data_IF_132459133162
#
_entry.id   IF_132459133162
#
_cell.length_a   1.000
_cell.length_b   1.000
_cell.length_c   1.000
_cell.angle_alpha   90.00
_cell.angle_beta   90.00
_cell.angle_gamma   90.00
#
_symmetry.space_group_name_H-M   'P 1'
#
loop_
_entity.id
_entity.type
_entity.pdbx_description
1 polymer ?
#
# COMPACT_ATOMS: atom_id res chain seq x y z
N UNK A 1 -9.73 46.12 70.82
CA UNK A 1 -7.58 46.54 70.65
C UNK A 1 -8.07 45.82 68.73
N UNK A 2 -7.70 46.79 67.81
CA UNK A 2 -7.37 47.20 67.06
C UNK A 2 -8.66 46.90 65.96
N UNK A 3 -9.49 47.85 65.35
CA UNK A 3 -8.97 49.21 64.90
C UNK A 3 -8.50 48.74 63.36
N UNK A 4 -10.03 49.38 62.43
CA UNK A 4 -10.32 50.09 61.13
C UNK A 4 -8.74 49.66 59.97
N UNK A 5 -9.70 49.07 58.94
CA UNK A 5 -10.21 50.72 57.55
C UNK A 5 -10.47 49.65 56.42
N UNK A 6 -11.36 50.83 56.24
CA UNK A 6 -11.88 50.86 54.86
C UNK A 6 -10.86 51.25 53.21
N UNK A 7 -11.30 50.86 52.57
CA UNK A 7 -11.46 51.52 51.65
C UNK A 7 -12.00 51.06 49.96
N UNK A 8 -12.79 51.75 49.14
CA UNK A 8 -13.44 51.36 48.05
C UNK A 8 -11.88 52.06 46.90
N UNK A 9 -11.74 50.93 45.44
CA UNK A 9 -11.72 51.95 44.86
C UNK A 9 -11.62 50.87 43.49
N UNK A 10 -12.47 51.44 42.55
CA UNK A 10 -13.40 50.81 41.44
C UNK A 10 -11.79 51.17 40.22
N UNK A 11 -11.48 50.24 39.52
CA UNK A 11 -11.05 49.80 38.08
C UNK A 11 -11.63 48.81 37.19
N UNK A 12 -11.73 49.32 36.12
CA UNK A 12 -12.07 48.64 34.46
C UNK A 12 -10.69 47.56 34.08
N UNK A 13 -11.22 46.88 33.57
CA UNK A 13 -10.95 45.97 31.84
C UNK A 13 -9.60 45.05 32.34
N UNK A 14 -9.18 43.89 32.41
CA UNK A 14 -7.73 43.34 31.45
C UNK A 14 -8.97 41.67 30.62
N UNK A 15 -8.45 42.07 29.38
CA UNK A 15 -8.55 40.89 29.17
C UNK A 15 -8.02 39.46 28.74
N UNK A 16 -8.91 38.40 28.76
CA UNK A 16 -8.55 37.33 28.14
C UNK A 16 -7.94 36.30 29.53
N UNK A 17 -8.83 35.21 29.52
CA UNK A 17 -8.07 34.09 28.90
C UNK A 17 -9.87 33.11 28.14
N UNK A 18 -9.32 32.34 27.48
CA UNK A 18 -10.46 31.20 26.35
C UNK A 18 -11.20 30.17 27.61
N UNK A 19 -12.32 30.04 27.82
CA UNK A 19 -12.72 28.82 28.03
C UNK A 19 -14.05 28.72 27.31
N UNK A 20 -14.47 28.23 25.78
CA UNK A 20 -15.11 28.34 25.12
C UNK A 20 -15.80 26.43 25.34
N UNK A 21 -16.77 26.01 26.54
CA UNK A 21 -16.73 24.97 25.93
C UNK A 21 -17.95 24.59 24.68
N UNK A 22 -17.46 23.81 23.39
CA UNK A 22 -18.33 23.12 22.53
C UNK A 22 -19.15 21.61 22.94
N UNK A 23 -19.90 22.28 23.29
CA UNK A 23 -20.84 21.32 23.39
C UNK A 23 -21.29 19.95 22.61
N UNK A 24 -21.12 18.58 22.62
CA UNK A 24 -20.90 17.64 21.74
C UNK A 24 -22.75 17.80 21.48
N UNK A 25 -22.81 18.72 19.83
CA UNK A 25 -24.04 17.90 19.22
C UNK A 25 -23.65 18.08 17.86
N UNK A 26 -23.32 16.90 16.77
CA UNK A 26 -23.24 16.63 15.53
C UNK A 26 -22.46 17.49 15.11
N UNK A 27 -21.38 16.75 14.45
CA UNK A 27 -20.36 16.71 13.49
C UNK A 27 -21.41 16.05 12.17
N UNK A 28 -22.35 16.29 11.85
CA UNK A 28 -22.89 16.26 10.31
C UNK A 28 -21.74 16.62 9.77
N UNK A 29 -20.30 15.28 9.67
CA UNK A 29 -19.69 15.40 8.18
C UNK A 29 -20.64 15.42 7.33
N UNK A 30 -20.44 16.82 6.26
CA UNK A 30 -21.07 16.38 4.92
C UNK A 30 -19.99 15.12 4.09
N UNK A 31 -20.86 14.01 4.54
CA UNK A 31 -20.05 13.23 3.54
C UNK A 31 -20.39 13.25 1.74
N UNK A 32 -19.59 15.06 1.49
CA UNK A 32 -19.53 15.06 0.08
C UNK A 32 -18.60 13.75 -0.31
N UNK A 33 -19.36 13.36 -1.44
CA UNK A 33 -19.08 12.11 -1.34
C UNK A 33 -17.52 12.20 -2.37
N UNK A 34 -16.62 11.43 -1.65
CA UNK A 34 -14.96 11.76 -2.37
C UNK A 34 -15.86 10.41 -3.47
N UNK A 35 -16.79 10.45 -4.49
CA UNK A 35 -16.54 9.83 -5.63
C UNK A 35 -16.10 11.17 -6.65
N UNK A 36 -14.59 11.26 -6.69
CA UNK A 36 -13.62 11.35 -7.65
C UNK A 36 -13.82 10.44 -8.93
N UNK A 37 -14.30 10.36 -9.70
CA UNK A 37 -14.62 9.72 -11.23
C UNK A 37 -13.32 10.03 -11.66
N UNK A 38 -12.36 9.35 -11.04
CA UNK A 38 -10.91 9.38 -12.20
C UNK A 38 -11.51 8.69 -12.73
N UNK A 39 -10.98 9.12 -14.38
CA UNK A 39 -11.53 8.37 -15.30
C UNK A 39 -10.67 7.69 -15.49
N UNK A 40 -11.33 6.56 -15.04
CA UNK A 40 -10.75 4.26 -14.94
C UNK A 40 -10.50 4.08 -16.06
N UNK A 41 -9.58 4.87 -16.81
CA UNK A 41 -8.49 4.45 -18.33
C UNK A 41 -7.72 3.47 -17.11
N UNK A 42 -7.97 2.35 -16.35
CA UNK A 42 -7.49 1.99 -15.64
C UNK A 42 -7.22 0.39 -16.58
N UNK A 43 -5.93 0.18 -16.84
CA UNK A 43 -5.25 -0.86 -17.34
C UNK A 43 -5.91 -1.84 -16.18
N UNK A 44 -6.26 -3.14 -16.51
CA UNK A 44 -6.67 -3.99 -15.59
C UNK A 44 -5.90 -5.05 -15.71
N UNK A 45 -4.51 -5.19 -17.06
CA UNK A 45 -4.13 -5.77 -17.51
C UNK A 45 -4.92 -6.97 -18.08
N UNK A 46 -4.15 -8.60 -18.39
CA UNK A 46 -4.61 -9.41 -19.22
C UNK A 46 -6.02 -9.92 -17.93
N UNK A 47 -7.36 -10.32 -18.67
CA UNK A 47 -8.56 -10.92 -18.01
C UNK A 47 -7.93 -12.43 -17.32
N UNK A 48 -7.02 -13.25 -18.38
CA UNK A 48 -7.21 -14.64 -17.58
C UNK A 48 -5.42 -14.80 -17.04
N UNK A 49 -5.34 -13.41 -16.23
CA UNK A 49 -3.79 -13.46 -15.35
C UNK A 49 -4.45 -12.87 -13.71
N UNK A 50 -3.78 -12.97 -12.70
CA UNK A 50 -4.59 -12.63 -11.67
C UNK A 50 -3.99 -11.16 -11.49
N UNK A 51 -5.01 -10.46 -10.37
CA UNK A 51 -4.80 -9.23 -10.09
C UNK A 51 -3.47 -9.40 -9.00
N UNK A 52 -2.90 -8.49 -8.46
CA UNK A 52 -1.50 -8.82 -6.80
C UNK A 52 -1.82 -7.52 -6.33
N UNK A 53 -2.47 -7.84 -5.51
CA UNK A 53 -2.10 -6.38 -4.03
C UNK A 53 -0.39 -6.56 -3.19
N UNK A 54 -0.04 -5.79 -3.48
CA UNK A 54 1.48 -5.65 -2.40
C UNK A 54 1.87 -4.81 -2.14
N UNK A 55 2.48 -3.85 -0.61
CA UNK A 55 3.50 -2.71 -0.79
C UNK A 55 5.01 -2.99 -1.48
N UNK A 56 4.90 -2.54 -2.48
CA UNK A 56 6.15 -3.23 -3.34
C UNK A 56 7.14 -1.67 -3.13
N UNK A 57 6.66 -0.86 -2.76
CA UNK A 57 7.37 0.76 -2.71
C UNK A 57 7.92 0.72 -1.32
N UNK A 58 7.51 0.43 -0.18
CA UNK A 58 7.65 0.17 1.39
C UNK A 58 6.87 1.53 1.74
N UNK A 59 5.93 2.16 1.03
CA UNK A 59 5.23 3.06 1.89
C UNK A 59 3.99 2.98 2.84
N UNK A 60 3.98 1.80 3.49
CA UNK A 60 2.39 1.18 3.93
C UNK A 60 1.49 1.14 3.01
N UNK A 61 1.45 0.78 1.86
CA UNK A 61 0.40 0.66 0.76
C UNK A 61 0.13 0.02 0.40
N UNK A 62 -1.00 -0.74 -0.33
CA UNK A 62 -1.00 -2.28 -1.00
C UNK A 62 -0.97 -1.38 -2.64
N UNK A 63 -0.19 -1.63 -3.12
CA UNK A 63 0.05 -1.17 -4.99
C UNK A 63 -0.96 -2.43 -5.33
N UNK A 64 -1.10 -1.86 -6.54
CA UNK A 64 -2.07 -2.37 -7.58
C UNK A 64 -1.31 -3.61 -8.94
N UNK A 65 -1.27 -4.16 -8.71
CA UNK A 65 0.05 -5.02 -9.42
C UNK A 65 -0.31 -5.99 -10.25
N UNK A 66 -0.37 -6.16 -11.52
CA UNK A 66 -0.92 -6.85 -12.93
C UNK A 66 -0.09 -7.39 -14.00
N UNK A 67 -0.45 -7.99 -14.52
CA UNK A 67 0.73 -8.15 -15.78
C UNK A 67 0.26 -7.68 -17.12
N UNK A 68 0.39 -6.76 -18.10
CA UNK A 68 0.66 -6.26 -18.88
C UNK A 68 1.84 -6.08 -19.73
N UNK A 69 1.66 -5.15 -21.01
CA UNK A 69 2.49 -5.86 -22.31
C UNK A 69 2.37 -6.33 -23.40
N UNK A 70 3.10 -6.67 -24.24
CA UNK A 70 2.57 -7.91 -25.38
C UNK A 70 2.80 -9.02 -24.75
N UNK A 71 1.69 -9.91 -25.47
CA UNK A 71 2.14 -11.61 -25.70
C UNK A 71 3.72 -12.26 -24.82
N UNK A 72 4.81 -11.49 -25.80
CA UNK A 72 5.98 -11.89 -26.16
C UNK A 72 6.96 -12.14 -24.92
N UNK A 73 6.77 -10.00 -24.51
CA UNK A 73 6.90 -9.07 -23.55
C UNK A 73 6.29 -8.88 -22.73
N UNK A 74 5.47 -10.04 -21.56
CA UNK A 74 4.31 -9.81 -20.71
C UNK A 74 5.39 -9.16 -19.51
N UNK A 75 4.93 -8.77 -18.61
CA UNK A 75 5.64 -7.96 -17.85
C UNK A 75 4.87 -7.76 -16.30
N UNK A 76 5.41 -8.09 -15.15
CA UNK A 76 4.61 -7.43 -14.13
C UNK A 76 4.82 -5.98 -14.01
N UNK A 77 3.37 -5.36 -13.51
CA UNK A 77 3.85 -4.02 -13.30
C UNK A 77 2.79 -3.39 -12.41
N UNK A 78 3.38 -2.69 -11.15
CA UNK A 78 2.08 -2.03 -9.91
C UNK A 78 2.20 -0.64 -10.62
N UNK A 79 0.83 -0.48 -9.97
CA UNK A 79 0.21 1.17 -10.14
C UNK A 79 0.48 1.77 -8.42
N UNK A 80 0.91 2.17 -8.31
CA UNK A 80 1.67 2.57 -6.65
C UNK A 80 0.32 3.39 -6.06
N UNK A 81 0.20 3.15 -4.99
CA UNK A 81 -1.04 3.85 -4.28
C UNK A 81 -0.09 5.09 -3.19
N UNK A 82 -1.51 5.81 -3.23
CA UNK A 82 -0.79 7.16 -2.68
C UNK A 82 -2.35 7.79 -2.04
N UNK A 83 -1.66 8.96 -1.13
CA UNK A 83 -3.15 9.53 -0.04
C UNK A 83 -4.27 9.60 -0.56
N UNK A 84 -4.72 9.76 -1.88
CA UNK A 84 -5.64 10.01 -2.47
C UNK A 84 -6.30 9.22 -3.47
N UNK A 85 -5.69 8.08 -4.09
CA UNK A 85 -5.69 7.19 -5.19
C UNK A 85 -4.53 6.39 -5.51
N UNK A 86 -4.15 6.60 -6.81
CA UNK A 86 -3.24 5.83 -7.08
C UNK A 86 -2.31 7.05 -7.77
N UNK A 87 -1.10 7.06 -8.09
CA UNK A 87 0.02 8.06 -8.96
C UNK A 87 -0.17 7.83 -10.22
N UNK A 88 -0.24 9.12 -11.18
CA UNK A 88 -0.54 9.63 -12.55
C UNK A 88 0.40 8.24 -13.33
N UNK A 89 1.45 7.77 -13.04
CA UNK A 89 1.97 6.28 -13.09
C UNK A 89 1.38 5.83 -13.45
N UNK A 90 0.34 5.14 -13.81
CA UNK A 90 0.04 3.23 -14.20
C UNK A 90 1.08 2.28 -14.23
N UNK A 91 2.42 2.32 -14.92
CA UNK A 91 3.44 1.75 -14.75
C UNK A 91 4.67 2.35 -13.74
N UNK A 92 4.27 2.50 -12.91
CA UNK A 92 5.41 3.18 -11.95
C UNK A 92 6.47 2.04 -11.12
N UNK A 93 6.28 1.01 -10.88
CA UNK A 93 7.16 0.02 -10.39
C UNK A 93 7.25 -1.52 -11.36
N UNK A 94 7.68 -1.61 -12.04
CA UNK A 94 7.94 -2.92 -12.88
C UNK A 94 8.88 -4.33 -12.59
N UNK A 95 8.80 -5.13 -13.32
CA UNK A 95 9.96 -6.29 -13.44
C UNK A 95 9.91 -5.88 -14.90
N UNK A 96 10.97 -6.98 -15.10
CA UNK A 96 11.61 -7.12 -16.60
C UNK A 96 10.35 -7.52 -17.65
N UNK A 97 10.78 -6.90 -18.76
CA UNK A 97 9.91 -7.71 -20.14
C UNK A 97 10.18 -9.24 -20.49
N UNK A 98 8.72 -10.06 -20.24
CA UNK A 98 9.41 -11.40 -20.45
C UNK A 98 9.20 -11.99 -19.34
N UNK A 99 8.86 -11.28 -18.44
CA UNK A 99 9.35 -12.37 -16.65
C UNK A 99 8.72 -13.53 -16.89
N UNK A 100 9.03 -14.38 -16.53
CA UNK A 100 8.95 -15.97 -16.09
C UNK A 100 7.29 -15.88 -15.02
N UNK A 101 6.45 -16.19 -15.43
CA UNK A 101 5.25 -16.17 -14.89
C UNK A 101 4.92 -17.99 -14.10
N UNK A 102 5.72 -18.29 -13.80
CA UNK A 102 5.49 -19.67 -13.35
C UNK A 102 4.41 -20.10 -14.36
N UNK A 103 3.72 -21.31 -13.81
CA UNK A 103 2.56 -21.70 -13.88
C UNK A 103 1.13 -21.12 -14.24
N UNK A 104 0.61 -21.09 -15.39
CA UNK A 104 -0.61 -20.10 -14.89
C UNK A 104 -1.92 -21.20 -14.00
N UNK A 105 -1.79 -22.43 -13.86
CA UNK A 105 -3.02 -23.06 -13.10
C UNK A 105 -2.22 -23.04 -11.66
N UNK A 106 -1.45 -22.56 -11.22
CA UNK A 106 -0.88 -22.77 -10.17
C UNK A 106 -0.82 -21.05 -9.23
N UNK A 107 -0.65 -21.08 -7.76
CA UNK A 107 -0.93 -19.63 -7.35
C UNK A 107 0.17 -18.58 -7.74
N UNK A 108 0.20 -17.29 -7.81
CA UNK A 108 1.01 -16.43 -7.99
C UNK A 108 0.80 -15.16 -6.85
N UNK A 109 1.42 -15.12 -5.73
CA UNK A 109 1.06 -13.90 -4.95
C UNK A 109 2.30 -13.31 -4.96
N UNK A 110 2.09 -11.78 -3.84
CA UNK A 110 3.36 -11.16 -2.71
C UNK A 110 3.13 -10.99 -2.11
N UNK A 111 4.39 -11.01 -1.42
CA UNK A 111 4.98 -11.51 0.17
C UNK A 111 5.84 -10.58 0.45
N UNK A 112 6.38 -9.86 1.32
CA UNK A 112 8.01 -9.95 1.71
C UNK A 112 8.41 -11.16 2.01
N UNK A 113 9.46 -11.54 1.58
CA UNK A 113 9.97 -12.76 2.06
C UNK A 113 11.18 -12.64 2.26
N UNK A 114 12.25 -11.58 2.03
CA UNK A 114 13.56 -11.25 2.45
C UNK A 114 13.75 -10.41 3.76
N UNK A 115 12.06 -9.89 4.20
CA UNK A 115 12.39 -9.01 5.68
C UNK A 115 12.78 -7.48 5.06
N UNK A 116 12.58 -7.23 4.17
CA UNK A 116 13.28 -5.84 3.68
C UNK A 116 11.86 -4.86 3.75
N UNK A 117 10.76 -5.13 4.07
CA UNK A 117 9.59 -4.30 3.90
C UNK A 117 8.95 -4.18 2.84
N UNK A 118 9.30 -4.75 1.61
CA UNK A 118 8.53 -4.77 0.59
C UNK A 118 8.01 -6.08 0.05
N UNK A 119 6.69 -6.08 -0.65
CA UNK A 119 6.39 -7.43 -0.41
C UNK A 119 6.89 -7.59 -2.37
N UNK A 120 7.60 -8.79 -2.39
CA UNK A 120 8.01 -9.73 -3.40
C UNK A 120 7.03 -10.81 -4.56
N UNK A 121 7.41 -10.42 -5.58
CA UNK A 121 6.66 -11.13 -6.68
C UNK A 121 6.45 -13.11 -6.86
N UNK A 122 6.16 -13.50 -6.14
CA UNK A 122 6.32 -14.95 -5.55
C UNK A 122 5.70 -15.88 -6.61
N UNK A 123 5.79 -16.86 -7.53
CA UNK A 123 5.30 -17.91 -7.96
C UNK A 123 5.76 -19.17 -7.95
N UNK A 124 4.89 -20.38 -8.52
CA UNK A 124 5.64 -21.71 -8.73
C UNK A 124 6.37 -22.06 -9.91
N UNK A 125 7.59 -22.02 -10.56
CA UNK A 125 8.05 -22.78 -11.05
C UNK A 125 8.93 -23.97 -11.11
N UNK A 126 9.47 -24.60 -12.66
CA UNK A 126 10.50 -25.34 -12.66
C UNK A 126 9.97 -26.51 -13.60
N UNK A 127 10.40 -27.74 -13.82
CA UNK A 127 10.52 -28.91 -14.64
C UNK A 127 10.41 -30.01 -14.41
N UNK A 128 9.61 -30.77 -14.77
CA UNK A 128 10.08 -32.29 -14.51
C UNK A 128 9.96 -33.31 -13.62
N UNK A 129 8.88 -32.50 -12.45
CA UNK A 129 8.30 -33.21 -11.20
C UNK A 129 8.96 -32.25 -9.97
N UNK A 130 10.04 -31.08 -10.30
CA UNK A 130 10.36 -30.41 -9.37
C UNK A 130 9.55 -29.12 -9.40
N UNK A 131 8.54 -28.82 -8.87
CA UNK A 131 7.75 -27.76 -8.86
C UNK A 131 8.35 -26.78 -7.42
N UNK A 132 9.15 -25.68 -7.47
CA UNK A 132 9.12 -24.88 -6.32
C UNK A 132 8.65 -23.15 -6.08
N UNK A 133 8.39 -22.93 -5.38
CA UNK A 133 8.04 -21.31 -5.32
C UNK A 133 9.23 -20.67 -5.01
N UNK A 134 9.19 -19.75 -6.45
CA UNK A 134 10.10 -18.56 -5.98
C UNK A 134 9.75 -17.44 -6.18
N UNK A 135 10.64 -16.43 -6.10
CA UNK A 135 10.31 -15.01 -6.15
C UNK A 135 11.33 -13.87 -6.15
N UNK A 136 10.73 -13.00 -7.34
CA UNK A 136 11.61 -11.44 -7.88
C UNK A 136 11.70 -10.66 -6.57
N UNK A 137 12.47 -10.09 -6.11
CA UNK A 137 12.61 -9.11 -5.05
C UNK A 137 12.14 -7.61 -5.46
N UNK A 138 11.50 -7.75 -5.05
CA UNK A 138 11.00 -5.73 -4.64
C UNK A 138 12.33 -4.95 -4.65
N UNK A 139 13.06 -4.22 -5.64
CA UNK A 139 14.42 -3.36 -4.99
C UNK A 139 13.67 -1.84 -5.35
N UNK A 140 14.27 -0.95 -4.92
CA UNK A 140 14.19 0.34 -5.07
C UNK A 140 13.94 0.78 -7.15
N UNK A 141 14.19 -0.19 -7.54
CA UNK A 141 14.28 0.47 -9.00
C UNK A 141 13.03 -0.62 -9.59
N UNK A 142 12.42 -1.34 -8.78
CA UNK A 142 11.56 -1.88 -9.77
C UNK A 142 11.93 -3.88 -8.76
N UNK A 143 10.79 -4.79 -9.67
CA UNK A 143 11.58 -6.05 -9.57
C UNK A 143 12.46 -6.76 -10.06
N UNK A 144 13.90 -7.40 -9.53
CA UNK A 144 15.11 -7.68 -9.68
C UNK A 144 14.74 -8.81 -10.31
N UNK A 145 15.72 -9.33 -11.05
CA UNK A 145 15.85 -10.16 -12.02
C UNK A 145 16.13 -11.88 -12.07
N UNK A 146 16.34 -11.76 -10.72
CA UNK A 146 17.31 -12.88 -9.46
C UNK A 146 15.51 -13.94 -8.93
N UNK A 147 15.76 -15.17 -8.95
CA UNK A 147 14.80 -16.14 -8.63
C UNK A 147 15.55 -16.28 -7.40
N UNK A 148 14.71 -15.63 -5.81
CA UNK A 148 15.19 -16.21 -4.54
C UNK A 148 14.28 -17.03 -4.53
N UNK A 149 14.42 -18.16 -4.07
CA UNK A 149 14.10 -19.89 -4.10
C UNK A 149 13.47 -19.65 -2.35
N UNK A 150 12.53 -20.50 -2.24
CA UNK A 150 11.77 -20.17 -1.19
C UNK A 150 12.28 -21.54 -0.62
N UNK A 151 12.95 -21.90 0.72
CA UNK A 151 13.28 -23.15 0.91
C UNK A 151 11.86 -23.35 2.42
N UNK A 152 10.84 -23.66 1.43
CA UNK A 152 9.58 -24.66 2.21
C UNK A 152 9.61 -25.89 3.35
N UNK A 153 11.00 -26.37 2.95
CA UNK A 153 11.07 -27.44 4.30
C UNK A 153 11.40 -27.12 5.60
N UNK A 154 11.89 -25.79 5.77
CA UNK A 154 11.92 -25.29 7.27
C UNK A 154 10.64 -24.96 7.69
N UNK A 155 9.34 -24.72 6.94
CA UNK A 155 8.35 -23.86 7.35
C UNK A 155 6.84 -24.77 7.45
N UNK A 156 7.08 -26.01 7.53
CA UNK A 156 6.09 -26.87 8.05
C UNK A 156 6.34 -26.96 9.55
N UNK A 157 5.44 -26.01 9.98
CA UNK A 157 5.15 -26.25 11.57
C UNK A 157 3.35 -25.55 11.63
N UNK A 158 2.47 -27.00 10.95
CA UNK A 158 1.10 -26.67 11.44
C UNK A 158 1.02 -26.91 12.89
N UNK A 159 0.37 -25.80 13.40
CA UNK A 159 -0.21 -26.09 14.94
C UNK A 159 -1.46 -27.40 14.74
#
# INVERSE_FOLDING_TARGET
>A
MMNLRSHKISLKAALLTTTALVSISSVIFPVSAFAQSQNLNTDLGYQNRPRLWGDVNQDGKQDFCRFVGSRKEEFLSCHLAQGNGFSSNKYGFNSIKGIDRGYDNLPQWMQDVNRDGRDDFCRFVGNGGEIKPVCNLARKSGFDTNQYTLDISSRVRIP
#
